data_IF_030908473856
#
_entry.id   IF_030908473856
#
_cell.length_a   1.000
_cell.length_b   1.000
_cell.length_c   1.000
_cell.angle_alpha   90.00
_cell.angle_beta   90.00
_cell.angle_gamma   90.00
#
_symmetry.space_group_name_H-M   'P 1'
#
loop_
_entity.id
_entity.type
_entity.pdbx_description
1 polymer ?
#
# COMPACT_ATOMS: atom_id res chain seq x y z
N UNK A 1 -21.05 -17.97 -4.76
CA UNK A 1 -19.71 -18.28 -5.06
C UNK A 1 -18.86 -17.08 -4.94
N UNK A 2 -18.28 -16.92 -3.53
CA UNK A 2 -17.37 -15.74 -3.55
C UNK A 2 -15.96 -15.46 -4.66
N UNK A 3 -16.05 -14.73 -5.60
CA UNK A 3 -15.17 -14.80 -6.10
C UNK A 3 -14.24 -14.57 -5.70
N UNK A 4 -12.67 -14.92 -6.30
CA UNK A 4 -11.33 -14.48 -5.32
C UNK A 4 -11.53 -13.10 -5.97
N UNK A 5 -11.62 -12.13 -5.26
CA UNK A 5 -11.03 -10.67 -5.42
C UNK A 5 -9.60 -10.29 -6.16
N UNK A 6 -10.22 -9.81 -7.32
CA UNK A 6 -8.74 -9.91 -8.07
C UNK A 6 -7.30 -9.96 -7.38
N UNK A 7 -7.00 -9.22 -6.52
CA UNK A 7 -5.98 -9.62 -5.57
C UNK A 7 -5.30 -11.03 -5.69
N UNK A 8 -6.52 -12.07 -4.94
CA UNK A 8 -6.73 -13.77 -4.98
C UNK A 8 -5.96 -14.22 -6.41
N UNK A 9 -6.36 -13.96 -7.23
CA UNK A 9 -6.12 -14.83 -8.90
C UNK A 9 -4.94 -13.72 -9.15
N UNK A 10 -3.77 -12.66 -8.98
CA UNK A 10 -2.54 -12.33 -9.13
C UNK A 10 -1.60 -12.99 -8.39
N UNK A 11 -2.00 -13.25 -6.64
CA UNK A 11 -1.20 -13.95 -6.09
C UNK A 11 -1.17 -15.12 -6.46
N UNK A 12 -2.18 -15.48 -7.04
CA UNK A 12 -2.36 -17.12 -7.07
C UNK A 12 -1.08 -17.13 -8.68
N UNK A 13 -1.80 -16.19 -9.33
CA UNK A 13 -0.18 -16.48 -10.72
C UNK A 13 0.86 -16.39 -10.35
N UNK A 14 1.26 -15.37 -9.49
CA UNK A 14 2.63 -15.00 -8.55
C UNK A 14 2.86 -16.40 -8.34
N UNK A 15 2.44 -16.96 -7.41
CA UNK A 15 2.54 -18.32 -6.57
C UNK A 15 2.87 -19.41 -7.49
N UNK A 16 2.21 -19.31 -8.73
CA UNK A 16 2.42 -20.52 -9.47
C UNK A 16 3.47 -19.82 -10.25
N UNK A 17 3.84 -19.00 -10.80
CA UNK A 17 5.06 -18.69 -11.47
C UNK A 17 6.05 -19.04 -10.33
N UNK A 18 6.01 -19.00 -9.08
CA UNK A 18 7.25 -19.22 -8.35
C UNK A 18 7.59 -21.03 -7.95
N UNK A 19 6.04 -21.63 -8.35
CA UNK A 19 5.90 -23.23 -8.70
C UNK A 19 6.84 -23.49 -9.73
N UNK A 20 6.19 -23.11 -10.98
CA UNK A 20 6.70 -23.36 -12.19
C UNK A 20 7.86 -23.29 -12.62
N UNK A 21 8.71 -22.41 -11.82
CA UNK A 21 10.28 -21.81 -12.01
C UNK A 21 10.92 -23.09 -11.16
N UNK A 22 9.99 -23.78 -9.51
CA UNK A 22 10.67 -24.58 -8.86
C UNK A 22 10.59 -25.48 -10.03
N UNK A 23 10.43 -26.08 -10.59
CA UNK A 23 10.09 -27.50 -11.32
C UNK A 23 10.17 -27.18 -12.57
N UNK A 24 11.01 -26.37 -13.36
CA UNK A 24 11.26 -26.31 -14.39
C UNK A 24 11.84 -27.26 -15.58
N UNK A 25 12.88 -28.58 -14.90
CA UNK A 25 13.85 -29.13 -15.04
C UNK A 25 12.66 -30.37 -15.34
N UNK A 26 11.75 -30.53 -14.49
CA UNK A 26 10.96 -31.61 -14.35
C UNK A 26 9.73 -31.37 -15.31
N UNK A 27 9.25 -30.47 -15.34
CA UNK A 27 7.85 -29.67 -15.93
C UNK A 27 8.02 -28.69 -16.88
N UNK A 28 8.59 -28.11 -17.57
CA UNK A 28 8.71 -27.05 -18.55
C UNK A 28 7.43 -26.72 -19.00
N UNK A 29 6.18 -27.75 -19.37
CA UNK A 29 4.78 -27.12 -19.55
C UNK A 29 4.10 -26.14 -18.47
N UNK A 30 4.70 -26.20 -17.46
CA UNK A 30 4.34 -25.27 -16.42
C UNK A 30 4.78 -24.10 -16.54
N UNK A 31 5.78 -23.66 -16.84
CA UNK A 31 6.67 -22.80 -17.14
C UNK A 31 6.38 -21.87 -18.83
N UNK A 32 5.71 -22.33 -19.05
CA UNK A 32 4.45 -22.12 -20.23
C UNK A 32 3.50 -21.25 -20.07
N UNK A 33 2.88 -22.19 -19.10
CA UNK A 33 1.74 -21.87 -18.77
C UNK A 33 1.71 -20.97 -17.38
N UNK A 34 2.79 -20.17 -16.83
CA UNK A 34 3.12 -19.35 -16.12
C UNK A 34 3.28 -18.26 -17.03
N UNK A 35 3.82 -18.58 -17.75
CA UNK A 35 4.60 -16.79 -18.73
C UNK A 35 3.20 -16.68 -19.99
N UNK A 36 2.21 -17.77 -20.05
CA UNK A 36 1.16 -17.31 -20.69
C UNK A 36 -0.46 -16.28 -20.11
N UNK A 37 0.16 -16.66 -18.14
CA UNK A 37 -1.19 -15.87 -17.32
C UNK A 37 -0.09 -15.19 -16.68
N UNK A 38 0.75 -13.97 -17.11
CA UNK A 38 1.81 -13.39 -15.81
C UNK A 38 0.02 -12.69 -15.26
N UNK A 39 1.22 -12.16 -13.74
CA UNK A 39 0.14 -11.82 -12.68
C UNK A 39 -0.38 -10.04 -13.75
N UNK A 40 -1.35 -9.43 -13.61
CA UNK A 40 -1.58 -8.27 -14.26
C UNK A 40 -1.59 -7.30 -13.38
N UNK A 41 -1.03 -7.74 -11.87
CA UNK A 41 -1.07 -6.49 -11.15
C UNK A 41 0.99 -6.37 -10.97
N UNK A 42 1.50 -5.90 -11.10
CA UNK A 42 2.76 -5.51 -10.48
C UNK A 42 3.03 -5.44 -9.20
N UNK A 43 3.27 -6.72 -7.83
CA UNK A 43 3.59 -5.68 -6.80
C UNK A 43 4.70 -4.82 -6.37
N UNK A 44 4.22 -3.30 -6.19
CA UNK A 44 5.30 -2.40 -5.88
C UNK A 44 5.70 -2.54 -4.46
N UNK A 45 6.84 -2.28 -4.02
CA UNK A 45 7.43 -2.83 -2.97
C UNK A 45 8.56 -1.49 -2.71
N UNK A 46 8.40 -0.88 -3.62
CA UNK A 46 9.36 0.98 -3.70
C UNK A 46 8.87 1.52 -4.46
N UNK A 47 8.94 3.04 -3.59
CA UNK A 47 8.34 4.04 -3.82
C UNK A 47 8.87 4.69 -5.68
N UNK A 48 9.55 4.45 -6.08
CA UNK A 48 10.17 4.37 -7.73
C UNK A 48 9.34 3.49 -8.32
N UNK A 49 8.58 2.17 -7.66
CA UNK A 49 8.01 1.44 -8.64
C UNK A 49 6.62 1.61 -8.82
N UNK A 50 6.29 2.67 -8.08
CA UNK A 50 4.37 2.81 -8.15
C UNK A 50 4.22 3.22 -9.37
N UNK A 51 3.38 2.97 -10.13
CA UNK A 51 2.68 4.17 -11.00
C UNK A 51 2.32 5.51 -10.63
N UNK A 52 2.99 6.34 -11.22
CA UNK A 52 2.69 7.78 -11.23
C UNK A 52 0.48 8.31 -10.98
N UNK A 53 0.00 7.64 -11.71
CA UNK A 53 -1.13 7.93 -12.02
C UNK A 53 -2.05 7.23 -10.78
N UNK A 54 -1.62 5.97 -10.37
CA UNK A 54 -2.75 5.02 -9.66
C UNK A 54 -3.04 5.68 -8.29
N UNK A 55 -3.84 5.05 -7.42
CA UNK A 55 -4.83 5.19 -6.22
C UNK A 55 -3.08 4.86 -5.40
N UNK A 56 -2.48 4.47 -5.10
CA UNK A 56 -1.47 4.23 -4.66
C UNK A 56 -0.39 5.54 -4.28
N UNK A 57 -0.30 5.79 -5.52
CA UNK A 57 0.44 7.42 -5.83
C UNK A 57 -0.10 8.44 -5.21
N UNK A 58 -1.86 8.14 -5.28
CA UNK A 58 -2.01 9.13 -4.63
C UNK A 58 -2.21 9.22 -3.32
N UNK A 59 -1.78 8.10 -2.33
CA UNK A 59 -2.00 7.57 -1.19
C UNK A 59 -0.67 7.87 -0.48
N UNK A 60 0.89 8.23 -1.14
CA UNK A 60 1.81 8.69 -0.83
C UNK A 60 2.23 10.21 -1.60
N UNK A 61 1.48 10.78 -1.84
CA UNK A 61 0.94 12.19 -2.53
C UNK A 61 0.24 13.00 -1.47
N UNK A 62 -0.60 12.41 -0.86
CA UNK A 62 -0.93 12.59 0.62
C UNK A 62 -0.04 12.65 1.84
N UNK A 63 0.81 11.53 1.88
CA UNK A 63 1.81 11.38 2.74
C UNK A 63 2.61 12.53 2.97
N UNK A 64 3.15 12.85 1.65
CA UNK A 64 4.05 14.06 1.46
C UNK A 64 3.34 15.36 1.59
N UNK A 65 2.52 15.65 1.70
CA UNK A 65 1.66 16.82 1.48
C UNK A 65 1.21 17.10 3.38
N UNK A 66 0.69 15.87 3.48
CA UNK A 66 0.47 15.68 5.18
C UNK A 66 1.45 15.94 5.92
N UNK A 67 2.67 15.59 5.87
CA UNK A 67 3.67 15.31 6.76
C UNK A 67 4.80 16.73 6.17
N UNK A 68 4.69 17.53 5.10
CA UNK A 68 5.06 19.08 4.45
C UNK A 68 4.42 19.95 5.00
N UNK A 69 3.38 19.79 5.81
CA UNK A 69 1.99 20.60 6.15
C UNK A 69 1.39 21.48 5.20
N UNK A 70 0.68 20.82 4.26
CA UNK A 70 0.26 21.60 2.94
C UNK A 70 -1.22 20.48 2.67
N UNK A 71 -1.15 19.97 3.91
CA UNK A 71 -2.67 19.40 3.77
C UNK A 71 -3.12 19.48 5.23
N UNK A 72 -4.36 19.49 5.31
CA UNK A 72 -4.53 19.22 6.48
C UNK A 72 -5.44 17.71 7.33
N UNK A 73 -5.03 17.67 8.71
CA UNK A 73 -5.66 16.14 8.82
C UNK A 73 -6.64 15.73 8.59
N UNK A 74 -8.06 16.65 8.83
CA UNK A 74 -9.66 16.12 8.06
C UNK A 74 -9.34 15.31 6.32
N UNK A 75 -8.33 16.72 5.76
CA UNK A 75 -8.16 16.51 4.00
C UNK A 75 -7.32 14.80 4.16
N UNK A 76 -6.60 14.95 4.53
CA UNK A 76 -5.45 13.67 4.64
C UNK A 76 -6.44 12.58 4.69
N UNK A 77 -7.13 12.69 6.37
CA UNK A 77 -7.78 11.17 6.40
C UNK A 77 -8.98 10.97 5.17
N UNK A 78 -9.59 11.66 5.30
CA UNK A 78 -10.60 11.68 3.86
C UNK A 78 -10.01 10.97 2.29
N UNK A 79 -9.09 11.81 2.06
CA UNK A 79 -8.32 11.33 0.77
C UNK A 79 -7.37 9.98 1.12
N UNK A 80 -7.17 9.54 2.01
CA UNK A 80 -6.31 8.48 2.53
C UNK A 80 -7.26 7.31 2.01
N UNK A 81 -8.54 7.42 2.67
CA UNK A 81 -9.77 6.41 2.78
C UNK A 81 -10.17 6.29 1.40
N UNK A 82 -10.67 7.73 0.36
CA UNK A 82 -11.01 7.61 -0.47
C UNK A 82 -9.70 6.92 -1.55
N UNK A 83 -8.15 7.15 -1.53
CA UNK A 83 -6.92 6.42 -2.23
C UNK A 83 -7.47 4.85 -2.00
N UNK A 84 -7.46 4.47 -0.60
CA UNK A 84 -7.46 3.24 -0.57
C UNK A 84 -8.79 2.39 -0.90
N UNK A 85 -9.33 3.04 -1.17
CA UNK A 85 -10.51 2.10 -1.49
C UNK A 85 -10.56 1.73 -3.14
N UNK A 86 -9.68 3.09 -3.96
CA UNK A 86 -9.70 3.32 -5.07
C UNK A 86 -8.46 2.51 -5.71
N UNK A 87 -7.23 2.25 -4.83
CA UNK A 87 -6.40 1.20 -4.73
C UNK A 87 -6.83 -0.28 -4.64
N UNK A 88 -7.64 -0.95 -3.68
CA UNK A 88 -8.35 -2.22 -3.91
C UNK A 88 -9.34 -2.57 -4.87
N UNK A 89 -10.33 -1.72 -5.27
CA UNK A 89 -11.33 -1.75 -6.18
C UNK A 89 -10.45 -1.85 -7.56
N UNK A 90 -9.14 -0.98 -7.60
CA UNK A 90 -8.82 -1.70 -9.01
C UNK A 90 -7.48 -2.57 -9.29
N UNK A 91 -6.86 -3.35 -7.61
CA UNK A 91 -6.26 -4.23 -7.95
C UNK A 91 -5.37 -3.83 -7.47
N UNK A 92 -4.58 -2.84 -6.98
CA UNK A 92 -3.58 -2.54 -7.30
C UNK A 92 -2.68 -2.92 -6.23
N UNK A 93 -1.58 -3.39 -5.53
CA UNK A 93 -0.88 -4.44 -4.63
C UNK A 93 0.50 -3.71 -4.59
N UNK A 94 0.83 -3.27 -3.12
CA UNK A 94 1.53 -2.95 -2.22
C UNK A 94 1.90 -3.59 -1.43
N UNK A 95 3.14 -3.90 -1.14
CA UNK A 95 4.22 -4.89 -0.28
C UNK A 95 5.31 -4.44 0.04
N UNK A 96 5.87 -5.59 0.78
CA UNK A 96 6.79 -5.18 1.74
C UNK A 96 6.68 -4.32 2.56
N UNK A 97 7.91 -3.72 2.79
CA UNK A 97 8.08 -2.16 3.59
C UNK A 97 6.80 -1.31 3.03
N UNK A 98 6.78 -0.76 1.75
CA UNK A 98 5.72 -0.20 1.44
C UNK A 98 4.45 0.08 1.59
N UNK A 99 4.37 -1.78 1.37
CA UNK A 99 2.49 -2.22 2.25
C UNK A 99 2.60 -2.12 3.22
N UNK A 100 3.78 -2.39 4.40
CA UNK A 100 3.66 -2.20 6.04
C UNK A 100 3.49 -0.78 6.06
N UNK A 101 3.99 0.16 5.71
CA UNK A 101 3.39 1.46 5.71
C UNK A 101 2.51 1.93 5.68
N UNK A 102 1.53 1.47 4.86
CA UNK A 102 0.51 1.58 3.89
C UNK A 102 -0.57 1.08 5.18
N UNK A 103 -0.18 0.05 5.66
CA UNK A 103 -1.02 -0.69 7.03
C UNK A 103 -0.25 -0.18 8.51
N UNK A 104 0.19 0.69 8.63
CA UNK A 104 0.58 1.40 9.55
C UNK A 104 -0.12 3.07 9.76
N UNK A 105 -0.14 3.69 8.41
CA UNK A 105 -1.01 4.53 8.50
C UNK A 105 -2.57 4.61 8.57
N UNK A 106 -2.99 3.17 7.64
CA UNK A 106 -4.51 2.62 8.56
C UNK A 106 -4.52 2.90 9.55
N UNK A 107 -3.71 2.22 10.47
CA UNK A 107 -4.11 1.83 12.02
C UNK A 107 -4.17 3.45 12.47
N UNK A 108 -3.54 4.23 12.09
CA UNK A 108 -2.85 5.33 13.20
C UNK A 108 -4.04 6.10 12.74
N UNK A 109 -4.96 6.16 11.55
CA UNK A 109 -6.02 6.77 11.03
C UNK A 109 -7.37 6.22 11.85
N UNK A 110 -7.74 4.86 11.92
CA UNK A 110 -8.44 4.48 12.84
C UNK A 110 -8.53 5.16 14.53
N UNK A 111 -7.46 5.03 14.83
CA UNK A 111 -7.09 6.01 16.32
C UNK A 111 -7.51 7.78 15.77
N UNK A 112 -7.43 8.15 14.67
CA UNK A 112 -8.13 9.64 15.06
C UNK A 112 -9.39 9.96 14.27
N UNK A 113 -10.24 10.96 15.19
CA UNK A 113 -11.48 11.52 15.20
C UNK A 113 -11.50 12.73 14.20
N UNK A 114 -12.02 12.69 13.49
CA UNK A 114 -11.59 13.85 12.18
C UNK A 114 -13.13 15.16 12.95
N UNK A 115 -14.08 14.58 13.67
CA UNK A 115 -14.56 15.61 14.72
C UNK A 115 -14.60 15.59 16.68
N UNK A 116 -13.88 16.49 16.65
CA UNK A 116 -13.40 16.96 18.17
C UNK A 116 -15.01 16.47 18.93
N UNK A 117 -16.14 16.86 18.83
CA UNK A 117 -17.17 16.50 19.47
C UNK A 117 -17.50 14.75 19.49
N UNK A 118 -17.16 13.89 18.89
CA UNK A 118 -17.48 12.45 19.00
C UNK A 118 -15.72 12.30 18.96
N UNK A 119 -14.88 12.65 19.49
CA UNK A 119 -13.56 12.13 19.75
C UNK A 119 -13.56 11.27 21.52
N UNK A 120 -12.88 9.81 21.66
CA UNK A 120 -13.21 9.13 22.76
C UNK A 120 -11.86 9.87 23.20
N UNK A 121 -11.45 8.80 24.56
CA UNK A 121 -10.53 8.68 25.27
C UNK A 121 -9.41 8.11 24.47
N UNK A 122 -8.34 8.77 24.24
CA UNK A 122 -7.21 7.96 23.34
C UNK A 122 -7.16 8.30 22.05
N UNK A 123 -8.32 8.75 21.29
CA UNK A 123 -8.32 9.39 20.23
C UNK A 123 -6.93 10.56 20.09
N UNK A 124 -6.47 10.63 18.48
CA UNK A 124 -5.27 11.25 18.22
C UNK A 124 -5.99 12.50 17.86
N UNK A 125 -5.82 13.85 18.14
CA UNK A 125 -5.99 14.90 17.68
C UNK A 125 -5.23 15.75 16.39
N UNK A 126 -6.00 16.26 15.83
CA UNK A 126 -4.60 16.96 14.54
C UNK A 126 -2.98 17.05 14.53
N UNK A 127 -3.04 17.32 15.28
CA UNK A 127 -1.40 17.38 15.68
C UNK A 127 -0.42 16.34 15.78
N UNK A 128 -1.56 15.91 17.07
CA UNK A 128 -0.65 13.95 17.45
C UNK A 128 -0.69 13.36 16.20
N UNK A 129 -1.85 13.37 15.26
CA UNK A 129 -2.23 12.25 13.97
C UNK A 129 -0.63 13.33 13.12
N UNK A 130 -0.45 14.31 13.14
CA UNK A 130 0.51 14.56 12.00
C UNK A 130 2.12 14.37 12.55
N UNK A 131 2.08 14.11 14.03
CA UNK A 131 2.96 14.02 14.64
C UNK A 131 3.38 12.46 14.27
N UNK A 132 2.47 11.56 14.81
CA UNK A 132 2.92 10.21 14.53
C UNK A 132 2.88 10.16 13.07
N UNK A 133 2.35 10.37 12.34
CA UNK A 133 2.63 9.89 10.41
C UNK A 133 3.28 10.51 10.18
N UNK A 134 4.66 11.67 10.48
CA UNK A 134 5.63 11.98 10.52
C UNK A 134 6.92 11.38 10.96
N UNK A 135 6.30 10.99 12.49
CA UNK A 135 7.58 9.94 12.72
C UNK A 135 7.61 8.34 11.44
N UNK A 136 6.26 8.03 11.19
CA UNK A 136 6.67 6.89 10.77
C UNK A 136 6.98 6.91 9.11
N UNK A 137 6.93 7.75 8.27
CA UNK A 137 7.12 8.44 6.93
C UNK A 137 8.35 8.47 7.02
N UNK A 138 9.19 9.22 8.04
CA UNK A 138 10.82 9.30 7.76
C UNK A 138 11.41 8.40 8.29
N UNK A 139 10.44 7.60 9.64
CA UNK A 139 11.54 5.41 9.77
C UNK A 139 11.41 4.96 8.14
N UNK A 140 10.50 5.06 7.78
CA UNK A 140 10.35 4.28 6.57
C UNK A 140 11.26 5.07 5.02
N UNK A 141 11.46 6.57 4.86
CA UNK A 141 12.14 7.23 4.24
C UNK A 141 13.91 6.87 4.38
N UNK A 142 14.28 6.62 6.08
CA UNK A 142 15.49 6.12 6.10
C UNK A 142 15.60 4.92 5.56
N UNK A 143 14.98 4.12 5.80
CA UNK A 143 14.97 2.44 5.65
C UNK A 143 15.05 2.20 4.16
N UNK A 144 14.85 3.17 3.06
CA UNK A 144 14.32 3.25 1.51
C UNK A 144 16.13 3.54 1.44
N UNK A 145 16.44 4.51 1.95
CA UNK A 145 17.18 5.13 1.70
C UNK A 145 18.59 4.37 2.00
N UNK A 146 18.44 3.48 2.79
CA UNK A 146 19.87 2.59 3.28
C UNK A 146 19.86 1.13 2.60
N UNK A 147 18.50 0.97 1.75
CA UNK A 147 18.42 -0.20 0.85
C UNK A 147 19.05 -0.24 -1.04
N UNK A 148 18.91 1.06 -1.06
CA UNK A 148 19.38 1.60 -2.54
C UNK A 148 21.08 1.94 -2.74
N UNK A 149 21.89 1.53 -1.21
CA UNK A 149 23.26 1.69 -1.22
C UNK A 149 23.83 -0.07 -1.38
#
# INVERSE_FOLDING_TARGET
>A
MSAAVGEGVDTARVRFGRYARALSERHPSLSAVAAAHPPVHRAWSHLGDVEPTSAAARQLALLEAFTDGTCSAPDFAHGWWEARRASQANGERVQGALGALFDQVFMILEDYSIDPNFAEPGDLDDAELQTTVRAVWAGFRRSETGRNQ
#
